data_IF_454293852848
#
_entry.id   IF_454293852848
#
_cell.length_a   1.000
_cell.length_b   1.000
_cell.length_c   1.000
_cell.angle_alpha   90.00
_cell.angle_beta   90.00
_cell.angle_gamma   90.00
#
_symmetry.space_group_name_H-M   'P 1'
#
loop_
_entity.id
_entity.type
_entity.pdbx_description
1 polymer ?
#
# COMPACT_ATOMS: atom_id res chain seq x y z
N UNK A 1 -49.54 26.02 -29.56
CA UNK A 1 -49.83 25.21 -31.27
C UNK A 1 -48.68 24.12 -30.14
N UNK A 2 -48.85 22.73 -29.99
CA UNK A 2 -47.87 21.70 -29.92
C UNK A 2 -46.53 21.59 -30.68
N UNK A 3 -45.44 21.57 -30.24
CA UNK A 3 -44.11 21.11 -30.90
C UNK A 3 -43.78 19.83 -30.42
N UNK A 4 -43.19 19.35 -31.40
CA UNK A 4 -43.33 17.86 -31.38
C UNK A 4 -41.43 17.66 -31.16
N UNK A 5 -41.20 16.68 -30.29
CA UNK A 5 -39.54 15.95 -30.38
C UNK A 5 -40.32 14.26 -30.81
N UNK A 6 -40.00 13.83 -31.61
CA UNK A 6 -39.38 12.49 -31.97
C UNK A 6 -38.40 11.67 -31.49
N UNK A 7 -38.62 11.04 -30.12
CA UNK A 7 -37.33 10.61 -29.44
C UNK A 7 -37.07 8.99 -30.80
N UNK A 8 -36.03 8.93 -31.08
CA UNK A 8 -35.39 8.01 -31.52
C UNK A 8 -34.61 7.18 -30.41
N UNK A 9 -35.37 6.40 -30.25
CA UNK A 9 -34.69 4.64 -29.33
C UNK A 9 -33.96 4.40 -30.90
N UNK A 10 -32.46 4.42 -30.34
CA UNK A 10 -31.62 3.50 -31.63
C UNK A 10 -31.43 2.85 -30.29
N UNK A 11 -32.27 1.45 -30.28
CA UNK A 11 -31.38 0.37 -29.69
C UNK A 11 -30.31 -0.45 -30.43
N UNK A 12 -29.23 0.49 -30.20
CA UNK A 12 -27.82 0.40 -31.01
C UNK A 12 -27.33 -0.42 -29.48
N UNK A 13 -26.32 -2.04 -30.31
CA UNK A 13 -26.03 -2.62 -28.61
C UNK A 13 -24.75 -1.53 -28.42
N UNK A 14 -24.51 -1.46 -27.21
CA UNK A 14 -23.47 -0.46 -27.10
C UNK A 14 -22.25 -1.94 -27.13
N UNK A 15 -21.49 -1.44 -28.17
CA UNK A 15 -20.72 -1.84 -28.59
C UNK A 15 -19.45 -1.49 -27.34
N UNK A 16 -19.02 -2.59 -26.73
CA UNK A 16 -17.59 -1.31 -25.65
C UNK A 16 -16.89 -0.98 -25.66
N UNK A 17 -16.94 0.43 -25.72
CA UNK A 17 -15.45 1.56 -26.04
C UNK A 17 -14.49 0.43 -26.23
N UNK A 18 -13.41 0.56 -27.07
CA UNK A 18 -12.39 -0.26 -26.85
C UNK A 18 -11.30 0.78 -25.96
N UNK A 19 -10.53 -0.19 -25.04
CA UNK A 19 -10.19 0.18 -23.47
C UNK A 19 -8.94 0.88 -24.13
N UNK A 20 -8.81 2.50 -23.98
CA UNK A 20 -7.63 3.09 -24.14
C UNK A 20 -6.41 3.33 -23.02
N UNK A 21 -5.23 3.42 -23.67
CA UNK A 21 -4.53 3.37 -22.30
C UNK A 21 -3.76 4.30 -22.50
N UNK A 22 -4.06 5.57 -21.38
CA UNK A 22 -3.00 7.14 -21.44
C UNK A 22 -1.98 6.46 -20.66
N UNK A 23 -0.90 7.42 -20.82
CA UNK A 23 0.71 6.91 -19.72
C UNK A 23 0.13 8.21 -18.89
N UNK A 24 -0.16 8.17 -17.77
CA UNK A 24 -0.19 9.37 -16.85
C UNK A 24 1.44 10.25 -16.34
N UNK A 25 2.23 9.21 -16.30
CA UNK A 25 3.59 9.04 -15.39
C UNK A 25 4.49 8.66 -16.36
N UNK A 26 5.63 9.14 -16.29
CA UNK A 26 6.77 7.70 -17.01
C UNK A 26 8.03 7.99 -15.70
N UNK A 27 8.74 6.83 -16.01
CA UNK A 27 10.11 7.04 -14.97
C UNK A 27 9.92 7.19 -13.45
N UNK A 28 8.94 6.29 -12.75
CA UNK A 28 8.68 6.00 -11.49
C UNK A 28 9.88 5.12 -11.49
N UNK A 29 10.12 5.32 -9.98
CA UNK A 29 11.10 4.48 -9.28
C UNK A 29 10.42 3.46 -7.96
N UNK A 30 10.87 2.26 -8.69
CA UNK A 30 9.71 1.52 -7.98
C UNK A 30 8.42 1.42 -7.29
N UNK A 31 7.51 1.70 -8.17
CA UNK A 31 6.15 2.61 -7.47
C UNK A 31 5.56 1.04 -7.08
N UNK A 32 4.81 0.69 -5.57
CA UNK A 32 4.55 0.08 -5.16
C UNK A 32 2.72 0.06 -5.15
N UNK A 33 2.05 0.96 -4.51
CA UNK A 33 0.84 1.44 -4.58
C UNK A 33 0.57 2.63 -4.76
N UNK A 34 -0.98 2.84 -5.28
CA UNK A 34 -1.77 4.04 -5.79
C UNK A 34 -2.78 4.28 -5.19
N UNK A 35 -3.68 5.64 -4.70
CA UNK A 35 -4.95 5.62 -4.38
C UNK A 35 -5.31 6.88 -4.88
N UNK A 36 -6.50 6.81 -5.29
CA UNK A 36 -7.19 8.00 -5.67
C UNK A 36 -7.88 8.71 -4.62
N UNK A 37 -7.97 10.09 -4.91
CA UNK A 37 -8.44 11.27 -3.68
C UNK A 37 -9.86 11.64 -4.67
N UNK A 38 -10.74 11.85 -3.98
CA UNK A 38 -12.43 12.51 -4.59
C UNK A 38 -11.73 13.15 -5.19
N UNK A 39 -11.15 14.07 -5.30
CA UNK A 39 -10.87 15.00 -6.72
C UNK A 39 -10.19 14.75 -8.12
N UNK A 40 -10.23 13.51 -7.57
CA UNK A 40 -9.54 12.71 -9.01
C UNK A 40 -7.80 12.80 -8.75
N UNK A 41 -7.49 13.15 -8.36
CA UNK A 41 -5.77 13.12 -8.01
C UNK A 41 -5.44 12.18 -7.37
N UNK A 42 -4.02 11.53 -7.95
CA UNK A 42 -3.77 9.97 -7.99
C UNK A 42 -2.47 10.25 -7.09
N UNK A 43 -2.22 9.70 -5.64
CA UNK A 43 -1.18 9.29 -5.08
C UNK A 43 -0.70 8.41 -5.46
N UNK A 44 0.87 8.06 -5.83
CA UNK A 44 1.54 6.67 -5.83
C UNK A 44 2.62 6.88 -4.84
N UNK A 45 2.60 5.85 -4.11
CA UNK A 45 3.94 5.80 -3.47
C UNK A 45 4.72 4.61 -4.05
N UNK A 46 6.57 5.23 -4.16
CA UNK A 46 7.48 4.44 -4.29
C UNK A 46 8.14 3.67 -3.51
N UNK A 47 8.83 2.63 -3.72
CA UNK A 47 9.52 1.97 -2.48
C UNK A 47 10.29 2.36 -1.11
N UNK A 48 11.40 3.58 -1.68
CA UNK A 48 12.39 4.06 -1.32
C UNK A 48 11.90 5.48 -0.43
N UNK A 49 10.36 5.30 -0.32
CA UNK A 49 9.45 6.72 0.56
C UNK A 49 8.92 7.64 -0.17
N UNK A 50 9.34 8.05 -1.29
CA UNK A 50 8.61 9.31 -2.63
C UNK A 50 7.23 8.91 -2.50
N UNK A 51 6.58 9.74 -2.23
CA UNK A 51 5.40 10.30 -2.30
C UNK A 51 4.94 11.30 -3.25
N UNK A 52 4.15 10.75 -4.51
CA UNK A 52 3.70 11.84 -5.67
C UNK A 52 2.31 11.93 -5.62
N UNK A 53 1.72 13.08 -6.13
CA UNK A 53 0.84 13.62 -6.21
C UNK A 53 0.61 13.73 -8.12
N UNK A 54 -0.26 13.11 -8.80
CA UNK A 54 -0.43 12.97 -10.20
C UNK A 54 -2.16 13.68 -10.50
N UNK A 55 -1.80 14.95 -11.01
CA UNK A 55 -3.34 15.27 -11.55
C UNK A 55 -3.72 15.03 -12.90
N UNK A 56 -4.20 14.40 -13.43
CA UNK A 56 -4.48 13.70 -14.68
C UNK A 56 -5.21 15.11 -15.47
N UNK A 57 -6.25 15.69 -14.89
CA UNK A 57 -6.74 16.84 -15.28
C UNK A 57 -5.88 17.97 -16.04
N UNK A 58 -5.01 18.33 -15.87
CA UNK A 58 -3.71 19.02 -16.19
C UNK A 58 -2.46 18.38 -16.22
N UNK A 59 -2.35 17.20 -16.69
CA UNK A 59 -1.27 16.28 -16.59
C UNK A 59 0.07 16.91 -15.59
N UNK A 60 -0.38 17.12 -14.76
CA UNK A 60 0.71 17.48 -13.45
C UNK A 60 1.36 16.82 -12.59
N UNK A 61 2.68 16.22 -12.42
CA UNK A 61 3.21 15.58 -11.70
C UNK A 61 3.87 16.29 -10.05
N UNK A 62 3.60 16.11 -9.33
CA UNK A 62 4.65 16.74 -8.02
C UNK A 62 4.56 15.98 -7.28
N UNK A 63 6.42 15.67 -6.35
CA UNK A 63 6.44 15.16 -5.48
C UNK A 63 6.05 16.02 -4.22
N UNK A 64 5.74 15.22 -3.68
CA UNK A 64 4.73 15.88 -2.16
C UNK A 64 5.45 15.50 -1.08
N UNK A 65 6.33 14.40 -1.06
CA UNK A 65 7.24 14.05 0.09
C UNK A 65 7.49 12.93 0.07
N UNK A 66 9.08 13.21 0.77
CA UNK A 66 9.69 11.70 0.89
C UNK A 66 9.69 11.06 2.52
N UNK A 67 8.87 10.03 2.57
CA UNK A 67 9.56 9.10 4.40
C UNK A 67 10.54 8.54 4.55
N UNK A 68 10.75 8.38 5.34
CA UNK A 68 12.21 7.65 5.69
C UNK A 68 11.49 6.86 5.86
N UNK A 69 12.21 5.29 5.09
CA UNK A 69 11.96 4.30 5.47
C UNK A 69 13.66 3.27 5.50
N UNK A 70 13.46 1.93 5.76
CA UNK A 70 13.95 1.07 5.34
C UNK A 70 13.80 0.12 3.97
N UNK A 71 14.36 0.52 2.89
CA UNK A 71 14.30 -0.09 1.77
C UNK A 71 16.01 -0.58 1.24
N UNK A 72 15.62 -1.72 1.67
CA UNK A 72 17.49 -2.66 1.31
C UNK A 72 16.71 -2.68 -0.43
N UNK A 73 18.04 -3.14 -0.64
CA UNK A 73 18.44 -3.53 -2.06
C UNK A 73 19.07 -4.95 -2.19
N UNK A 74 19.48 -5.68 -2.66
CA UNK A 74 19.99 -6.56 -3.01
C UNK A 74 21.62 -6.28 -3.88
N UNK A 75 22.05 -6.13 -3.13
CA UNK A 75 23.77 -5.21 -3.06
C UNK A 75 24.47 -6.54 -4.55
N UNK A 76 24.19 -8.01 -3.85
CA UNK A 76 24.88 -8.81 -4.63
C UNK A 76 24.14 -9.77 -5.32
N UNK A 77 24.70 -10.64 -6.08
CA UNK A 77 24.16 -11.60 -6.95
C UNK A 77 23.89 -12.76 -6.25
N UNK A 78 24.15 -12.85 -4.62
CA UNK A 78 24.09 -14.04 -3.98
C UNK A 78 23.39 -13.51 -2.67
N UNK A 79 23.30 -11.91 -2.72
CA UNK A 79 21.86 -11.63 -1.76
C UNK A 79 21.26 -12.36 -1.11
N UNK A 80 21.41 -12.98 0.36
CA UNK A 80 20.67 -13.40 0.98
C UNK A 80 19.09 -12.51 1.59
N UNK A 81 18.98 -11.39 0.61
CA UNK A 81 17.73 -10.98 1.32
C UNK A 81 16.40 -11.07 0.39
N UNK A 82 15.62 -11.25 0.55
CA UNK A 82 14.29 -10.75 -0.27
C UNK A 82 14.39 -9.05 0.36
N UNK A 83 14.02 -7.97 -0.93
CA UNK A 83 13.94 -6.55 -1.14
C UNK A 83 12.56 -6.66 -1.43
N UNK A 84 11.71 -6.74 -0.24
CA UNK A 84 10.11 -5.95 -0.66
C UNK A 84 9.82 -4.84 0.65
N UNK A 85 10.92 -4.55 1.45
CA UNK A 85 10.70 -3.56 2.65
C UNK A 85 11.18 -2.14 1.93
N UNK A 86 10.24 -1.50 2.41
CA UNK A 86 9.59 -0.14 1.65
C UNK A 86 8.52 0.24 2.41
N UNK A 87 8.38 1.83 1.33
CA UNK A 87 7.04 1.97 1.54
C UNK A 87 5.73 1.56 0.55
N UNK A 88 4.58 0.82 1.00
CA UNK A 88 4.28 -0.25 0.47
C UNK A 88 2.81 0.22 -0.11
N UNK A 89 1.92 0.73 1.04
CA UNK A 89 0.81 0.87 1.09
C UNK A 89 0.53 2.77 1.23
N UNK A 90 -0.81 2.71 0.33
CA UNK A 90 -1.35 4.14 0.70
C UNK A 90 -3.04 4.07 0.43
N UNK A 91 -3.59 4.54 1.22
CA UNK A 91 -5.07 4.65 1.44
C UNK A 91 -5.63 6.28 1.71
N UNK A 92 -6.24 7.35 1.04
CA UNK A 92 -7.02 8.17 1.11
C UNK A 92 -7.98 8.39 1.99
N UNK A 93 -8.00 9.12 3.09
CA UNK A 93 -8.99 9.40 3.85
C UNK A 93 -10.52 9.40 3.87
N UNK A 94 -11.90 8.83 3.79
CA UNK A 94 -12.93 8.87 3.44
C UNK A 94 -13.43 10.37 3.52
N UNK A 95 -12.87 11.03 4.41
CA UNK A 95 -13.40 12.58 4.74
C UNK A 95 -11.62 13.35 4.28
N UNK A 96 -10.92 13.22 3.19
CA UNK A 96 -10.01 13.85 2.74
C UNK A 96 -10.50 14.83 2.05
N UNK A 97 -11.57 15.57 1.69
CA UNK A 97 -11.54 16.62 1.35
C UNK A 97 -11.77 17.44 2.13
N UNK A 98 -11.65 17.42 3.60
CA UNK A 98 -11.57 18.51 4.77
C UNK A 98 -10.69 17.99 5.61
N UNK A 99 -10.23 17.07 5.39
CA UNK A 99 -9.15 16.35 7.07
C UNK A 99 -8.12 16.21 6.03
N UNK A 100 -8.00 16.41 5.03
CA UNK A 100 -6.91 15.92 4.00
C UNK A 100 -5.49 14.78 4.48
N UNK A 101 -6.34 13.91 5.35
CA UNK A 101 -5.43 12.46 5.63
C UNK A 101 -4.93 11.66 4.75
N UNK A 102 -4.08 11.08 5.00
CA UNK A 102 -3.84 9.67 4.07
C UNK A 102 -3.08 8.66 4.95
N UNK A 103 -3.12 7.18 5.11
CA UNK A 103 -2.72 6.45 5.69
C UNK A 103 -1.63 5.99 4.99
N UNK A 104 -0.22 5.17 5.53
CA UNK A 104 0.56 4.52 4.95
C UNK A 104 1.08 3.85 5.89
N UNK A 105 1.21 2.37 5.08
CA UNK A 105 2.07 1.52 5.71
C UNK A 105 3.57 0.79 5.00
N UNK A 106 4.87 1.06 5.73
CA UNK A 106 5.62 1.45 5.49
C UNK A 106 6.90 0.40 6.38
N UNK A 107 7.89 0.16 6.01
CA UNK A 107 9.24 -0.37 6.81
C UNK A 107 9.62 0.12 7.87
N UNK A 108 10.17 0.71 9.04
CA UNK A 108 10.31 1.55 9.48
C UNK A 108 12.52 1.65 9.25
N UNK A 109 12.60 2.60 8.95
CA UNK A 109 14.23 2.62 9.32
C UNK A 109 14.84 2.04 9.62
N UNK A 110 14.56 2.16 11.38
CA UNK A 110 15.65 1.37 12.40
C UNK A 110 15.03 0.71 12.71
N UNK A 111 13.81 0.35 13.06
CA UNK A 111 13.53 -1.06 13.84
C UNK A 111 12.64 -2.01 13.13
N UNK A 112 13.18 -3.19 13.11
CA UNK A 112 12.63 -4.29 12.63
C UNK A 112 11.28 -4.66 12.58
N UNK A 113 10.35 -3.53 12.06
CA UNK A 113 8.56 -3.49 12.29
C UNK A 113 8.20 -2.60 10.92
N UNK A 114 7.10 -2.89 10.54
CA UNK A 114 6.47 -2.35 9.37
C UNK A 114 4.94 -1.84 10.12
N UNK A 115 4.90 -0.66 9.48
CA UNK A 115 3.90 0.28 10.44
C UNK A 115 2.95 1.14 9.60
N UNK A 116 1.94 1.01 9.91
CA UNK A 116 0.98 2.03 9.22
C UNK A 116 0.79 3.42 10.48
N UNK A 117 0.94 4.14 9.66
CA UNK A 117 0.64 5.83 10.20
C UNK A 117 -0.46 6.51 9.47
N UNK A 118 -1.15 7.18 10.75
CA UNK A 118 -1.78 7.96 9.62
C UNK A 118 -0.78 9.49 9.46
N UNK A 119 -1.29 10.25 8.44
CA UNK A 119 -0.51 11.51 7.69
C UNK A 119 -1.75 12.97 7.63
N UNK A 120 -1.01 14.04 7.64
CA UNK A 120 -2.04 15.17 6.55
C UNK A 120 -1.09 15.89 5.53
N UNK A 121 -1.92 15.54 4.74
CA UNK A 121 -1.33 16.76 3.50
C UNK A 121 -1.92 18.08 3.88
N UNK A 122 -0.47 19.04 4.27
CA UNK A 122 -0.41 20.09 4.27
C UNK A 122 0.37 21.17 3.30
N UNK A 123 -0.66 22.20 3.01
CA UNK A 123 -0.16 22.95 1.71
C UNK A 123 0.73 22.55 0.59
N UNK A 124 -0.04 21.32 0.28
CA UNK A 124 0.78 20.06 -1.34
C UNK A 124 1.84 19.66 -0.52
N UNK A 125 2.17 19.24 0.60
CA UNK A 125 3.17 18.51 0.99
C UNK A 125 2.41 17.62 2.03
N UNK A 126 3.40 16.16 2.00
CA UNK A 126 3.25 15.44 3.31
C UNK A 126 4.05 16.42 4.17
N UNK A 127 2.78 16.85 5.43
CA UNK A 127 3.86 16.84 6.42
C UNK A 127 3.61 15.41 7.67
N UNK A 128 5.28 15.37 7.70
CA UNK A 128 5.85 14.21 8.66
C UNK A 128 5.77 14.66 10.11
N UNK A 129 5.50 15.62 10.25
CA UNK A 129 5.20 16.37 12.21
C UNK A 129 4.27 15.23 12.44
N UNK A 130 2.72 15.33 11.37
CA UNK A 130 1.61 15.04 11.85
C UNK A 130 1.52 12.97 11.62
N UNK A 131 2.32 12.61 11.62
CA UNK A 131 2.50 11.33 12.25
C UNK A 131 1.65 10.91 13.27
N UNK A 132 0.68 10.47 13.17
CA UNK A 132 0.06 9.49 14.21
C UNK A 132 0.32 7.89 13.80
N UNK A 133 1.15 6.95 14.29
CA UNK A 133 0.92 5.54 14.62
C UNK A 133 -0.36 4.96 15.43
N UNK A 134 -0.65 3.47 14.45
CA UNK A 134 -1.97 3.43 14.65
C UNK A 134 -1.32 1.51 14.89
N UNK A 135 -0.14 1.20 14.25
CA UNK A 135 -0.56 0.03 14.16
C UNK A 135 1.15 -0.58 14.46
N UNK A 136 2.21 -1.37 14.72
CA UNK A 136 3.02 -1.55 14.62
C UNK A 136 3.46 -3.01 14.41
N UNK A 137 3.96 -3.67 13.43
CA UNK A 137 3.63 -5.07 12.93
C UNK A 137 5.53 -5.75 13.13
N UNK A 138 5.69 -6.71 13.97
CA UNK A 138 6.99 -7.59 13.81
C UNK A 138 7.37 -7.36 12.30
N UNK A 139 8.60 -7.33 11.97
CA UNK A 139 8.74 -7.74 10.25
C UNK A 139 10.24 -7.93 10.87
N UNK A 140 10.92 -9.07 10.43
CA UNK A 140 12.40 -9.62 9.84
C UNK A 140 12.72 -9.14 8.82
N UNK A 141 14.15 -8.79 8.65
CA UNK A 141 14.15 -8.70 6.95
C UNK A 141 15.52 -9.02 6.80
N UNK A 142 16.07 -9.49 7.86
CA UNK A 142 17.25 -10.68 7.47
C UNK A 142 17.22 -11.63 6.73
N UNK A 143 18.14 -12.89 6.41
CA UNK A 143 18.17 -14.18 5.99
C UNK A 143 16.56 -14.63 4.90
N UNK A 144 16.51 -13.59 3.87
CA UNK A 144 15.74 -14.09 2.72
C UNK A 144 14.55 -13.83 2.81
N UNK A 145 14.14 -13.15 4.05
CA UNK A 145 12.47 -12.84 4.85
C UNK A 145 11.68 -12.44 3.75
N UNK A 146 10.59 -12.93 2.83
CA UNK A 146 9.79 -12.34 1.76
C UNK A 146 8.71 -12.24 2.53
N UNK A 147 7.43 -11.50 2.14
CA UNK A 147 5.81 -11.44 1.97
C UNK A 147 5.67 -10.51 3.36
N UNK A 148 6.04 -8.97 2.99
CA UNK A 148 5.68 -8.05 3.61
C UNK A 148 4.37 -7.22 2.94
N UNK A 149 3.63 -7.82 2.25
CA UNK A 149 2.07 -7.49 1.84
C UNK A 149 2.04 -5.75 1.84
N UNK A 150 1.52 -5.04 2.70
CA UNK A 150 0.91 -3.97 2.78
C UNK A 150 -0.05 -3.11 2.07
N UNK A 151 -1.20 -3.77 1.14
CA UNK A 151 -2.21 -3.10 0.57
C UNK A 151 -2.75 -2.20 2.05
N UNK A 152 -3.52 -1.08 1.35
CA UNK A 152 -4.19 -0.48 3.11
C UNK A 152 -5.50 0.26 1.51
N UNK A 153 -6.63 -0.24 1.92
CA UNK A 153 -7.76 0.31 1.73
C UNK A 153 -9.02 0.36 2.40
N UNK A 154 -9.80 1.81 2.54
CA UNK A 154 -11.07 2.18 2.88
C UNK A 154 -12.28 0.78 2.01
N UNK A 155 -12.90 0.17 3.27
CA UNK A 155 -13.76 -0.35 2.57
C UNK A 155 -15.12 0.37 2.61
N UNK A 156 -16.42 -0.07 1.79
CA UNK A 156 -17.73 0.57 1.91
C UNK A 156 -18.45 0.90 3.27
N UNK A 157 -17.98 0.07 3.81
CA UNK A 157 -18.36 0.40 5.59
C UNK A 157 -17.32 1.42 6.11
N UNK A 158 -16.63 1.99 5.53
CA UNK A 158 -15.71 2.58 6.16
C UNK A 158 -14.55 2.51 7.25
N UNK A 159 -14.50 0.90 7.49
CA UNK A 159 -13.46 0.59 7.58
C UNK A 159 -11.83 0.58 7.28
N UNK A 160 -10.81 1.35 7.56
CA UNK A 160 -9.30 0.33 6.77
C UNK A 160 -9.17 -1.22 7.55
N UNK A 161 -8.64 -1.56 6.03
CA UNK A 161 -8.33 -2.40 5.57
C UNK A 161 -6.91 -2.68 5.17
N UNK A 162 -5.26 -3.64 5.90
CA UNK A 162 -4.60 -3.55 5.76
C UNK A 162 -4.31 -5.10 5.45
N UNK A 163 -3.67 -5.27 4.18
CA UNK A 163 -3.30 -6.85 4.30
C UNK A 163 -1.39 -6.81 4.58
N UNK A 164 -1.58 -7.99 5.33
CA UNK A 164 -0.02 -8.04 6.15
C UNK A 164 0.34 -9.54 5.77
N UNK A 165 1.25 -9.83 5.13
CA UNK A 165 2.69 -10.72 4.42
C UNK A 165 2.47 -11.64 5.83
N UNK A 166 3.21 -12.78 6.04
CA UNK A 166 3.44 -13.58 7.01
C UNK A 166 4.79 -13.73 7.42
N UNK A 167 5.44 -12.68 6.63
CA UNK A 167 6.83 -12.65 6.57
C UNK A 167 7.76 -14.15 7.15
N UNK A 168 7.36 -15.04 5.97
CA UNK A 168 7.79 -16.45 6.37
C UNK A 168 8.72 -16.68 4.96
N UNK A 169 9.52 -17.23 4.80
CA UNK A 169 10.51 -17.65 3.83
C UNK A 169 10.05 -18.87 3.30
N UNK A 170 10.17 -18.99 2.21
CA UNK A 170 8.96 -20.32 1.48
C UNK A 170 9.76 -20.96 1.05
N UNK A 171 10.80 -20.76 0.73
CA UNK A 171 12.27 -21.69 0.34
C UNK A 171 12.68 -22.61 1.30
N UNK A 172 13.28 -23.71 1.51
CA UNK A 172 13.08 -24.86 1.31
C UNK A 172 12.39 -25.98 2.13
N UNK A 173 10.91 -25.05 1.98
CA UNK A 173 9.88 -26.37 2.31
C UNK A 173 9.32 -27.45 1.18
N UNK A 174 10.27 -27.66 0.31
CA UNK A 174 9.66 -28.68 -0.85
C UNK A 174 7.99 -28.51 -1.52
N UNK A 175 7.68 -27.43 -1.43
CA UNK A 175 6.67 -27.03 -2.21
C UNK A 175 5.52 -27.00 -1.16
N UNK A 176 5.92 -27.76 -0.15
CA UNK A 176 4.97 -27.72 1.37
C UNK A 176 4.62 -26.12 1.89
N UNK A 177 3.43 -25.96 2.77
CA UNK A 177 3.74 -24.92 3.76
C UNK A 177 5.15 -25.12 4.31
N UNK A 178 5.28 -23.56 4.68
CA UNK A 178 6.56 -24.03 5.16
C UNK A 178 6.41 -23.77 6.89
N UNK A 179 6.94 -25.37 7.37
CA UNK A 179 6.61 -25.78 9.34
C UNK A 179 7.79 -26.52 9.20
N UNK A 180 8.81 -25.18 10.70
CA UNK A 180 9.90 -26.00 10.46
C UNK A 180 10.52 -25.60 11.98
N UNK A 181 9.69 -26.35 12.76
CA UNK A 181 10.26 -26.18 14.24
C UNK A 181 11.65 -26.64 14.33
N UNK A 182 12.69 -26.59 13.71
CA UNK A 182 14.22 -26.92 14.50
C UNK A 182 14.68 -25.65 14.81
N UNK A 183 15.58 -25.65 15.48
CA UNK A 183 16.56 -24.71 16.10
C UNK A 183 17.18 -23.82 14.88
N UNK A 184 17.16 -22.77 15.25
CA UNK A 184 17.72 -21.59 14.29
C UNK A 184 16.93 -21.63 12.98
N UNK A 185 15.61 -21.59 12.76
CA UNK A 185 14.65 -22.17 11.53
C UNK A 185 13.47 -21.09 11.55
N UNK A 186 13.41 -20.30 12.80
CA UNK A 186 12.25 -19.29 12.83
C UNK A 186 11.80 -18.72 11.18
N UNK A 187 12.85 -18.01 10.57
CA UNK A 187 12.30 -17.63 9.26
C UNK A 187 11.29 -18.46 8.51
N UNK A 188 11.10 -19.97 8.57
CA UNK A 188 10.85 -20.77 7.68
C UNK A 188 9.74 -21.57 8.38
N UNK A 189 9.36 -20.98 9.22
CA UNK A 189 8.37 -21.23 10.09
C UNK A 189 6.74 -20.63 10.01
N UNK A 190 5.86 -21.04 9.41
CA UNK A 190 4.77 -19.94 9.43
C UNK A 190 3.66 -20.21 10.59
N UNK A 191 3.93 -21.21 11.58
CA UNK A 191 3.19 -21.21 12.47
C UNK A 191 3.61 -20.19 13.60
N UNK A 192 4.55 -19.39 13.60
CA UNK A 192 5.00 -18.08 14.35
C UNK A 192 4.05 -16.94 14.45
N UNK A 193 3.78 -16.74 12.24
CA UNK A 193 2.73 -15.60 11.97
C UNK A 193 1.52 -15.98 11.61
N UNK A 194 1.44 -16.39 10.06
CA UNK A 194 -0.17 -17.27 9.93
C UNK A 194 -0.73 -17.76 10.46
N UNK A 195 0.01 -18.94 10.85
CA UNK A 195 -0.65 -20.30 11.89
C UNK A 195 -0.75 -19.98 13.38
N UNK A 196 -0.30 -18.28 14.22
CA UNK A 196 -0.54 -17.84 14.69
C UNK A 196 -1.27 -16.78 15.44
N UNK A 197 -2.60 -17.15 15.58
CA UNK A 197 -3.57 -16.29 15.71
C UNK A 197 -3.64 -14.65 17.00
N UNK A 198 -1.92 -14.58 17.62
CA UNK A 198 -1.73 -13.54 18.44
C UNK A 198 -0.49 -12.85 17.46
N UNK A 199 -0.47 -13.10 16.52
CA UNK A 199 0.59 -12.58 15.55
C UNK A 199 -0.45 -11.50 14.43
N UNK A 200 -0.12 -10.50 14.24
CA UNK A 200 -1.05 -9.62 12.94
C UNK A 200 -0.45 -10.01 11.36
N UNK A 201 0.87 -10.60 11.68
CA UNK A 201 1.35 -11.20 10.22
C UNK A 201 0.31 -12.43 9.60
N UNK A 202 0.52 -12.79 8.50
CA UNK A 202 -0.22 -13.61 7.42
C UNK A 202 -1.97 -13.04 7.79
N UNK A 203 -2.05 -12.27 8.16
CA UNK A 203 -3.28 -11.57 7.88
C UNK A 203 -4.31 -10.48 7.23
N UNK A 204 -5.18 -10.27 7.09
CA UNK A 204 -6.08 -9.00 6.63
C UNK A 204 -6.78 -8.60 8.24
N UNK A 205 -6.57 -7.34 8.59
CA UNK A 205 -6.95 -6.77 9.29
C UNK A 205 -7.93 -5.80 9.22
N UNK A 206 -8.92 -5.84 9.75
CA UNK A 206 -10.26 -4.68 9.91
C UNK A 206 -10.12 -3.21 10.80
N UNK A 207 -10.18 -2.46 10.74
CA UNK A 207 -9.30 -1.75 11.70
C UNK A 207 -10.61 -0.37 11.58
N UNK A 208 -11.06 0.02 12.80
CA UNK A 208 -11.69 1.18 12.67
C UNK A 208 -10.72 2.59 13.38
N UNK A 209 -10.06 3.22 12.31
CA UNK A 209 -9.55 4.80 12.51
C UNK A 209 -10.29 5.53 13.55
N UNK A 210 -9.50 5.69 14.65
CA UNK A 210 -10.71 6.88 15.64
C UNK A 210 -9.77 8.15 15.12
N UNK A 211 -10.37 9.21 16.00
CA UNK A 211 -9.56 10.57 15.99
C UNK A 211 -7.98 10.87 16.64
N UNK A 212 -8.09 9.91 17.65
CA UNK A 212 -6.87 9.44 18.43
C UNK A 212 -6.08 8.57 18.23
N UNK A 213 -6.86 7.90 17.24
CA UNK A 213 -5.75 6.36 16.94
C UNK A 213 -6.74 5.94 16.51
#
# INVERSE_FOLDING_TARGET
MRKLSLLLLCAGAASAAPLQKHTLVERLRDPMSLAVAPDGDVYVVEREGRLLRIRPSTGGVFEIGNLPVSALRAIEPKSNSAVEDGLQGIAIDPGFATNRRIYLYYSHPEKLLDRLSRFTIKNGKLDLKSELVLIDVPSERHDRICHHGGSVQFGPDGLLYLSIGDNTNPFESDGYAPIDNRENRTPWDAQRSSGNTNDLRGKILRIRPTTKG
#
